data_IF_466679127932
#
_entry.id   IF_466679127932
#
_cell.length_a   1.000
_cell.length_b   1.000
_cell.length_c   1.000
_cell.angle_alpha   90.00
_cell.angle_beta   90.00
_cell.angle_gamma   90.00
#
_symmetry.space_group_name_H-M   'P 1'
#
loop_
_entity.id
_entity.type
_entity.pdbx_description
1 polymer ?
#
# COMPACT_ATOMS: atom_id res chain seq x y z
N UNK A 1 27.33 40.98 -17.85
CA UNK A 1 27.21 41.04 -16.33
C UNK A 1 28.11 40.65 -15.47
N UNK A 2 28.75 40.91 -14.87
CA UNK A 2 29.58 40.65 -13.49
C UNK A 2 28.85 40.27 -12.01
N UNK A 3 28.76 39.29 -11.93
CA UNK A 3 28.01 39.05 -10.69
C UNK A 3 29.19 38.74 -9.32
N UNK A 4 28.96 39.43 -8.84
CA UNK A 4 30.04 40.15 -7.85
C UNK A 4 29.99 38.13 -6.74
N UNK A 5 31.39 37.77 -6.99
CA UNK A 5 31.76 36.82 -6.67
C UNK A 5 31.03 36.65 -4.48
N UNK A 6 30.91 37.70 -4.13
CA UNK A 6 30.13 37.66 -2.52
C UNK A 6 28.76 37.39 -2.91
N UNK A 7 28.20 38.11 -3.77
CA UNK A 7 26.34 37.61 -3.60
C UNK A 7 25.86 36.20 -5.03
N UNK A 8 27.40 35.69 -5.38
CA UNK A 8 27.13 34.17 -5.41
C UNK A 8 27.53 33.06 -4.29
N UNK A 9 28.16 33.89 -3.69
CA UNK A 9 28.64 33.24 -2.22
C UNK A 9 27.70 33.08 -1.74
N UNK A 10 26.92 34.43 -1.33
CA UNK A 10 25.84 34.72 0.01
C UNK A 10 24.28 33.70 -0.65
N UNK A 11 24.33 33.51 -2.02
CA UNK A 11 23.02 32.83 -2.31
C UNK A 11 23.63 31.19 -2.60
N UNK A 12 25.17 30.75 -2.57
CA UNK A 12 25.01 29.29 -2.38
C UNK A 12 24.83 28.84 -1.03
N UNK A 13 25.46 29.90 0.10
CA UNK A 13 25.55 29.78 1.77
C UNK A 13 23.53 29.47 2.25
N UNK A 14 23.19 30.38 1.43
CA UNK A 14 21.64 30.30 2.05
C UNK A 14 21.22 29.26 1.04
N UNK A 15 20.82 29.01 -0.06
CA UNK A 15 20.69 27.72 -0.39
C UNK A 15 21.18 26.56 0.14
N UNK A 16 22.41 26.46 0.79
CA UNK A 16 22.74 24.78 1.48
C UNK A 16 22.11 24.60 3.03
N UNK A 17 21.73 26.04 3.12
CA UNK A 17 21.19 26.33 4.64
C UNK A 17 19.58 25.66 4.51
N UNK A 18 19.04 26.35 3.97
CA UNK A 18 17.59 26.04 3.17
C UNK A 18 17.47 23.89 3.07
N UNK A 19 18.59 23.70 1.91
CA UNK A 19 18.83 22.40 1.79
C UNK A 19 18.54 21.74 3.10
N UNK A 20 19.99 22.13 3.65
CA UNK A 20 20.07 21.34 5.15
C UNK A 20 18.84 21.02 5.82
N UNK A 21 18.11 22.25 5.90
CA UNK A 21 16.67 22.41 6.78
C UNK A 21 15.71 21.38 6.12
N UNK A 22 15.50 21.64 5.31
CA UNK A 22 14.32 20.80 4.54
C UNK A 22 14.56 19.13 4.83
N UNK A 23 15.79 18.80 4.30
CA UNK A 23 16.69 17.39 4.82
C UNK A 23 16.17 16.89 6.16
N UNK A 24 16.59 17.85 7.03
CA UNK A 24 16.07 17.33 8.47
C UNK A 24 14.97 17.56 8.40
N UNK A 25 14.42 18.28 8.09
CA UNK A 25 12.41 18.01 8.46
C UNK A 25 12.25 16.96 7.54
N UNK A 26 12.24 16.29 6.61
CA UNK A 26 12.19 15.40 6.36
C UNK A 26 12.58 14.22 6.80
N UNK A 27 13.86 14.17 7.13
CA UNK A 27 14.04 12.96 8.07
C UNK A 27 13.42 13.27 9.50
N UNK A 28 12.84 14.38 10.02
CA UNK A 28 12.23 14.14 11.48
C UNK A 28 10.74 13.63 10.83
N UNK A 29 10.42 13.85 10.07
CA UNK A 29 9.24 13.39 9.11
C UNK A 29 8.95 11.59 9.15
N UNK A 30 10.08 11.51 8.28
CA UNK A 30 10.20 10.23 7.58
C UNK A 30 10.37 9.16 8.92
N UNK A 31 11.54 9.34 9.52
CA UNK A 31 12.23 8.88 10.86
C UNK A 31 11.65 8.69 12.37
N UNK A 32 10.16 8.34 12.85
CA UNK A 32 10.09 8.62 13.67
C UNK A 32 10.46 7.30 14.50
N UNK A 33 11.80 6.46 13.90
CA UNK A 33 12.44 5.13 14.63
C UNK A 33 13.35 5.44 15.60
N UNK A 34 14.44 6.10 15.33
CA UNK A 34 15.37 6.63 16.24
C UNK A 34 15.48 6.27 17.92
N UNK A 35 14.18 5.87 18.76
CA UNK A 35 13.59 5.31 19.68
C UNK A 35 13.51 4.09 20.21
N UNK A 36 13.81 3.60 18.60
CA UNK A 36 13.19 1.73 18.89
C UNK A 36 14.31 1.17 19.24
N UNK A 37 14.35 0.47 20.08
CA UNK A 37 15.38 -0.79 20.30
C UNK A 37 15.80 -1.59 19.64
N UNK A 38 17.16 -1.86 19.03
CA UNK A 38 17.37 -2.94 17.58
C UNK A 38 17.40 -3.93 18.28
N UNK A 39 16.66 -4.34 19.32
CA UNK A 39 16.68 -5.61 19.87
C UNK A 39 15.03 -5.98 19.79
N UNK A 40 14.32 -4.76 19.41
CA UNK A 40 12.76 -5.40 18.98
C UNK A 40 12.30 -5.46 17.53
N UNK A 41 13.19 -5.01 16.58
CA UNK A 41 12.82 -5.01 15.49
C UNK A 41 13.53 -6.21 14.88
N UNK A 42 13.97 -7.03 15.94
CA UNK A 42 14.61 -8.69 15.33
C UNK A 42 13.72 -9.66 15.82
N UNK A 43 12.73 -9.23 16.56
CA UNK A 43 11.85 -10.73 17.41
C UNK A 43 10.54 -10.51 16.45
N UNK A 44 10.35 -9.88 15.54
CA UNK A 44 9.21 -9.20 14.21
C UNK A 44 9.14 -10.69 13.28
N UNK A 45 10.22 -11.30 12.67
CA UNK A 45 10.58 -12.46 12.31
C UNK A 45 9.90 -14.04 12.37
N UNK A 46 9.47 -13.81 13.58
CA UNK A 46 8.65 -15.43 14.12
C UNK A 46 7.72 -15.83 14.00
N UNK A 47 7.42 -15.97 12.18
CA UNK A 47 6.21 -16.32 11.85
C UNK A 47 6.19 -18.07 12.41
N UNK A 48 6.35 -18.26 13.40
CA UNK A 48 5.44 -19.87 13.86
C UNK A 48 4.57 -19.66 15.47
N UNK A 49 4.45 -17.75 16.02
CA UNK A 49 3.67 -17.70 16.60
C UNK A 49 2.17 -17.09 16.84
N UNK A 50 1.92 -17.20 15.03
CA UNK A 50 0.42 -16.37 14.96
C UNK A 50 -0.48 -17.74 15.01
N UNK A 51 -0.24 -19.04 14.89
CA UNK A 51 -1.09 -20.20 15.13
C UNK A 51 -1.36 -20.38 16.44
N UNK A 52 -0.87 -19.90 17.22
CA UNK A 52 -0.83 -20.23 18.81
C UNK A 52 -1.57 -19.35 19.64
N UNK A 53 -2.14 -18.37 19.23
CA UNK A 53 -2.82 -17.07 19.93
C UNK A 53 -3.85 -17.14 19.29
N UNK A 54 -4.31 -17.69 18.42
CA UNK A 54 -5.82 -17.99 17.88
C UNK A 54 -6.56 -19.09 18.26
N UNK A 55 -6.33 -19.56 19.11
CA UNK A 55 -6.99 -20.56 19.75
C UNK A 55 -7.95 -19.54 21.25
N UNK A 56 -8.89 -19.19 20.82
CA UNK A 56 -9.50 -18.08 21.62
C UNK A 56 -9.82 -17.09 21.16
N UNK A 57 -10.57 -16.56 19.92
CA UNK A 57 -10.98 -15.38 19.40
C UNK A 57 -11.59 -15.02 20.13
N UNK A 58 -11.82 -13.39 20.55
CA UNK A 58 -12.75 -12.71 21.59
C UNK A 58 -13.73 -12.68 20.40
N UNK A 59 -14.59 -12.81 20.79
CA UNK A 59 -16.65 -12.88 20.65
C UNK A 59 -16.93 -11.62 19.50
N UNK A 60 -16.33 -10.74 20.02
CA UNK A 60 -15.75 -9.07 19.15
C UNK A 60 -15.32 -9.01 18.14
N UNK A 61 -13.72 -9.51 18.34
CA UNK A 61 -12.80 -9.66 17.14
C UNK A 61 -13.35 -10.84 16.05
N UNK A 62 -14.16 -11.89 16.59
CA UNK A 62 -14.78 -12.73 15.15
C UNK A 62 -15.57 -11.91 14.58
N UNK A 63 -16.66 -11.40 15.29
CA UNK A 63 -17.89 -10.52 14.57
C UNK A 63 -17.23 -9.48 14.05
N UNK A 64 -15.91 -8.48 13.94
CA UNK A 64 -15.66 -8.15 13.04
C UNK A 64 -15.03 -8.46 11.74
N UNK A 65 -13.73 -9.47 12.47
CA UNK A 65 -13.52 -10.43 10.98
C UNK A 65 -14.88 -10.78 10.20
N UNK A 66 -15.81 -11.33 10.62
CA UNK A 66 -16.84 -11.75 9.59
C UNK A 66 -17.79 -10.78 8.93
N UNK A 67 -17.58 -9.59 9.61
CA UNK A 67 -17.78 -8.58 8.67
C UNK A 67 -17.19 -8.09 7.73
N UNK A 68 -15.90 -7.71 7.83
CA UNK A 68 -14.84 -7.44 7.23
C UNK A 68 -15.03 -8.74 5.79
N UNK A 69 -14.97 -9.97 6.07
CA UNK A 69 -15.26 -11.06 4.95
C UNK A 69 -16.27 -11.25 4.39
N UNK A 70 -17.53 -10.85 4.72
CA UNK A 70 -18.61 -10.89 4.22
C UNK A 70 -18.75 -10.55 2.64
N UNK A 71 -17.78 -8.75 2.35
CA UNK A 71 -17.38 -8.24 1.25
C UNK A 71 -16.82 -8.97 0.41
N UNK A 72 -15.62 -9.53 0.59
CA UNK A 72 -15.04 -10.25 -0.32
C UNK A 72 -15.60 -11.63 -0.82
N UNK A 73 -15.17 -12.25 -2.08
CA UNK A 73 -15.77 -13.23 -2.63
C UNK A 73 -14.49 -14.23 -2.39
N UNK A 74 -14.87 -15.30 -2.22
CA UNK A 74 -13.71 -16.42 -2.08
C UNK A 74 -14.10 -17.86 -3.18
N UNK A 75 -14.84 -17.45 -4.31
CA UNK A 75 -15.56 -18.33 -4.77
C UNK A 75 -14.73 -18.51 -5.84
N UNK A 76 -14.41 -19.73 -6.85
CA UNK A 76 -13.52 -19.67 -7.92
C UNK A 76 -14.19 -19.56 -8.71
N UNK A 77 -14.82 -20.08 -9.52
CA UNK A 77 -15.82 -19.56 -10.55
C UNK A 77 -16.17 -17.97 -10.86
N UNK A 78 -15.83 -17.27 -10.03
CA UNK A 78 -15.94 -15.73 -10.88
C UNK A 78 -15.41 -15.19 -11.79
N UNK A 79 -15.40 -13.93 -11.75
CA UNK A 79 -15.41 -12.67 -13.32
C UNK A 79 -13.85 -12.94 -12.35
N UNK A 80 -12.77 -12.53 -14.00
CA UNK A 80 -11.12 -12.92 -13.57
C UNK A 80 -10.51 -14.39 -13.33
N UNK A 81 -11.53 -15.65 -12.99
CA UNK A 81 -11.07 -16.92 -12.74
C UNK A 81 -9.87 -16.85 -14.28
N UNK A 82 -9.08 -18.04 -13.96
CA UNK A 82 -7.91 -18.26 -15.12
C UNK A 82 -7.38 -16.88 -15.78
N UNK A 83 -7.41 -15.60 -15.47
CA UNK A 83 -7.03 -14.53 -15.99
C UNK A 83 -7.76 -13.91 -16.89
N UNK A 84 -9.51 -14.87 -17.22
CA UNK A 84 -10.22 -14.03 -17.70
C UNK A 84 -10.37 -12.49 -18.15
N UNK A 85 -11.07 -11.42 -18.49
CA UNK A 85 -11.17 -10.25 -18.72
C UNK A 85 -12.44 -10.47 -17.96
N UNK A 86 -12.45 -9.22 -16.89
CA UNK A 86 -13.78 -8.90 -16.25
C UNK A 86 -14.87 -7.92 -17.18
N UNK A 87 -15.91 -7.99 -16.93
CA UNK A 87 -16.57 -7.02 -17.96
C UNK A 87 -17.33 -6.80 -16.89
N UNK A 88 -17.54 -4.94 -17.03
CA UNK A 88 -18.19 -4.16 -16.12
C UNK A 88 -19.61 -3.73 -17.07
N UNK A 89 -20.53 -3.73 -16.25
CA UNK A 89 -21.86 -2.85 -16.92
C UNK A 89 -21.42 -1.65 -17.48
N UNK A 90 -21.92 -1.21 -18.53
CA UNK A 90 -21.88 0.05 -19.20
C UNK A 90 -22.83 1.53 -18.08
N UNK A 91 -23.62 0.82 -17.32
CA UNK A 91 -24.28 1.94 -16.59
C UNK A 91 -23.67 2.48 -15.14
N UNK A 92 -22.30 1.51 -14.95
CA UNK A 92 -21.60 2.17 -13.86
C UNK A 92 -19.82 2.85 -14.46
N UNK A 93 -19.90 3.46 -16.08
CA UNK A 93 -18.60 3.83 -16.34
C UNK A 93 -18.07 4.89 -15.51
N UNK A 94 -19.23 5.61 -14.82
CA UNK A 94 -18.75 7.10 -14.64
C UNK A 94 -18.36 6.79 -13.43
N UNK A 95 -18.60 5.90 -12.38
CA UNK A 95 -18.09 5.35 -10.90
C UNK A 95 -16.89 5.01 -11.44
N UNK A 96 -17.37 3.92 -12.55
CA UNK A 96 -15.43 3.48 -12.69
C UNK A 96 -14.02 4.39 -13.60
N UNK A 97 -14.70 5.73 -13.71
CA UNK A 97 -13.41 6.39 -14.05
C UNK A 97 -13.21 7.37 -12.81
N UNK A 98 -14.39 7.98 -11.96
CA UNK A 98 -13.99 8.39 -10.93
C UNK A 98 -13.01 7.24 -9.70
N UNK A 99 -13.50 6.29 -9.44
CA UNK A 99 -12.79 5.52 -8.68
C UNK A 99 -10.67 5.26 -9.14
N UNK A 100 -11.10 5.21 -10.81
CA UNK A 100 -9.52 4.88 -11.48
C UNK A 100 -9.03 6.24 -11.17
N UNK A 101 -9.02 7.39 -11.18
CA UNK A 101 -8.76 8.26 -10.66
C UNK A 101 -7.75 8.23 -9.32
N UNK A 102 -8.76 8.07 -8.37
CA UNK A 102 -8.22 7.93 -6.93
C UNK A 102 -6.99 6.88 -6.73
N UNK A 103 -7.40 5.26 -7.37
CA UNK A 103 -6.42 4.62 -7.38
C UNK A 103 -5.30 4.34 -8.35
N UNK A 104 -5.27 5.10 -9.33
CA UNK A 104 -4.52 4.57 -10.78
C UNK A 104 -5.10 2.95 -11.51
N UNK A 105 -5.93 2.37 -10.64
CA UNK A 105 -6.24 1.12 -11.30
C UNK A 105 -8.00 0.72 -11.21
N UNK A 106 -8.57 -0.25 -11.86
CA UNK A 106 -9.94 -0.01 -12.11
C UNK A 106 -10.29 -1.12 -10.81
N UNK A 107 -10.63 -0.24 -9.89
CA UNK A 107 -11.49 -0.61 -8.72
C UNK A 107 -12.18 -2.20 -8.71
N UNK A 108 -13.38 -1.38 -9.44
CA UNK A 108 -14.39 -1.98 -9.71
C UNK A 108 -14.42 -3.69 -10.69
N UNK A 109 -13.65 -3.45 -11.04
CA UNK A 109 -13.17 -4.98 -11.70
C UNK A 109 -12.80 -5.81 -10.68
N UNK A 110 -12.00 -5.26 -9.86
CA UNK A 110 -10.80 -5.47 -8.69
C UNK A 110 -12.11 -6.06 -7.36
N UNK A 111 -12.69 -5.40 -6.82
CA UNK A 111 -13.95 -5.97 -6.27
C UNK A 111 -15.10 -6.91 -6.69
N UNK A 112 -15.36 -7.10 -7.66
CA UNK A 112 -15.53 -8.36 -8.38
C UNK A 112 -14.67 -9.74 -8.50
N UNK A 113 -13.56 -9.65 -8.62
CA UNK A 113 -12.73 -10.78 -8.79
C UNK A 113 -12.43 -11.31 -7.08
N UNK A 114 -12.76 -12.89 -7.19
CA UNK A 114 -12.43 -13.53 -6.35
C UNK A 114 -11.07 -13.12 -5.60
N UNK A 115 -10.79 -13.47 -4.49
CA UNK A 115 -9.60 -13.27 -3.50
C UNK A 115 -8.67 -14.51 -4.04
N UNK A 116 -9.36 -15.69 -4.05
CA UNK A 116 -9.14 -17.44 -4.49
C UNK A 116 -9.24 -17.41 -5.86
N UNK A 117 -8.97 -16.29 -6.38
CA UNK A 117 -8.68 -16.54 -7.97
C UNK A 117 -7.31 -17.31 -8.54
N UNK A 118 -7.43 -18.02 -9.69
CA UNK A 118 -6.71 -18.74 -10.39
C UNK A 118 -5.79 -18.13 -11.71
N UNK A 119 -4.58 -18.28 -11.97
CA UNK A 119 -4.08 -18.03 -13.14
C UNK A 119 -3.30 -18.98 -13.67
N UNK A 120 -3.72 -18.94 -15.51
CA UNK A 120 -2.62 -20.07 -16.13
C UNK A 120 -1.43 -20.03 -15.57
N UNK A 121 -0.45 -21.05 -15.89
CA UNK A 121 0.67 -20.96 -16.11
C UNK A 121 1.63 -20.49 -17.31
N UNK A 122 2.30 -19.75 -17.50
CA UNK A 122 2.63 -19.26 -18.77
C UNK A 122 4.57 -19.25 -19.03
N UNK A 123 4.99 -19.53 -18.10
CA UNK A 123 6.19 -20.47 -17.51
C UNK A 123 6.56 -20.88 -18.96
N UNK A 124 7.42 -21.02 -19.45
CA UNK A 124 8.10 -22.09 -20.77
C UNK A 124 9.20 -22.95 -20.23
N UNK A 125 8.70 -24.25 -20.18
CA UNK A 125 9.28 -25.34 -19.88
C UNK A 125 10.48 -25.58 -20.30
#
# INVERSE_FOLDING_TARGET
MKIKANVCRAVLLTSIVWMLVDVLVLFYILDPNLNRNPAKLRAERHFESFEKTFKGSDPSVQKELDKLLKELSFEKDGPGEMGTPVLLDPSREEEKKEKFKLNEFNLLASDMISINRTLPDYRIG
#
